data_IF_199422052472
#
_entry.id   IF_199422052472
#
_cell.length_a   1.000
_cell.length_b   1.000
_cell.length_c   1.000
_cell.angle_alpha   90.00
_cell.angle_beta   90.00
_cell.angle_gamma   90.00
#
_symmetry.space_group_name_H-M   'P 1'
#
loop_
_entity.id
_entity.type
_entity.pdbx_description
1 polymer ?
#
# COMPACT_ATOMS: atom_id res chain seq x y z
N UNK A 1 -5.86 -13.58 -30.18
CA UNK A 1 -5.42 -12.50 -28.68
C UNK A 1 -4.61 -11.35 -29.84
N UNK A 2 -3.79 -11.86 -30.97
CA UNK A 2 -2.75 -10.77 -31.66
C UNK A 2 -3.85 -9.68 -32.19
N UNK A 3 -4.54 -10.37 -32.74
CA UNK A 3 -5.62 -9.09 -33.56
C UNK A 3 -6.07 -7.67 -32.64
N UNK A 4 -6.00 -7.75 -31.63
CA UNK A 4 -6.43 -7.17 -30.66
C UNK A 4 -5.68 -6.17 -30.28
N UNK A 5 -3.92 -6.48 -30.24
CA UNK A 5 -3.07 -5.95 -29.75
C UNK A 5 -2.33 -5.27 -31.50
N UNK A 6 -2.89 -5.30 -32.35
CA UNK A 6 -2.77 -5.06 -33.94
C UNK A 6 -3.56 -4.03 -33.62
N UNK A 7 -4.90 -4.17 -33.35
CA UNK A 7 -5.68 -3.26 -33.69
C UNK A 7 -5.63 -1.84 -32.57
N UNK A 8 -4.76 -2.30 -31.21
CA UNK A 8 -4.67 -1.12 -30.55
C UNK A 8 -3.34 0.03 -30.62
N UNK A 9 -2.55 -1.31 -31.65
CA UNK A 9 -1.20 -0.13 -32.17
C UNK A 9 -1.17 0.50 -33.19
N UNK A 10 -2.00 0.07 -33.88
CA UNK A 10 -2.99 0.70 -35.40
C UNK A 10 -3.40 2.25 -34.84
N UNK A 11 -4.70 2.06 -33.54
CA UNK A 11 -5.39 2.97 -33.32
C UNK A 11 -4.66 3.91 -32.89
N UNK A 12 -3.40 3.55 -32.12
CA UNK A 12 -2.45 4.39 -31.18
C UNK A 12 -1.71 5.21 -32.32
N UNK A 13 -0.93 4.98 -33.54
CA UNK A 13 -0.31 5.50 -34.10
C UNK A 13 -1.10 6.11 -34.95
N UNK A 14 -2.62 6.06 -35.09
CA UNK A 14 -3.19 7.04 -36.27
C UNK A 14 -4.01 8.68 -35.22
N UNK A 15 -3.78 8.03 -33.98
CA UNK A 15 -4.06 9.12 -32.57
C UNK A 15 -2.91 10.21 -32.51
N UNK A 16 -1.65 9.63 -33.32
CA UNK A 16 -0.54 11.19 -33.34
C UNK A 16 -0.58 11.45 -34.52
N UNK A 17 -1.26 11.15 -35.15
CA UNK A 17 -1.65 12.32 -36.95
C UNK A 17 -3.15 13.37 -36.75
N UNK A 18 -3.16 12.99 -35.89
CA UNK A 18 -5.20 13.92 -35.63
C UNK A 18 -4.30 15.25 -34.66
N UNK A 19 -3.50 14.98 -34.31
CA UNK A 19 -3.13 16.43 -33.35
C UNK A 19 -1.93 17.87 -33.66
N UNK A 20 -2.38 18.44 -34.98
CA UNK A 20 -1.73 19.54 -35.08
C UNK A 20 -1.79 20.35 -34.48
N UNK A 21 -0.35 20.35 -33.54
CA UNK A 21 0.36 21.37 -33.27
C UNK A 21 2.17 21.12 -33.05
N UNK A 22 2.20 21.54 -34.30
CA UNK A 22 4.33 21.39 -34.28
C UNK A 22 4.70 21.60 -33.33
N UNK A 23 5.28 22.75 -32.38
CA UNK A 23 6.29 23.13 -31.61
C UNK A 23 5.57 22.02 -30.51
N UNK A 24 4.85 21.33 -29.97
CA UNK A 24 4.63 20.43 -28.65
C UNK A 24 4.93 19.29 -28.86
N UNK A 25 5.43 19.15 -30.28
CA UNK A 25 5.79 17.69 -30.88
C UNK A 25 7.06 17.19 -30.46
N UNK A 26 7.86 18.44 -30.77
CA UNK A 26 9.54 17.91 -30.54
C UNK A 26 9.67 17.26 -29.22
N UNK A 27 9.36 18.28 -28.06
CA UNK A 27 9.72 18.43 -26.56
C UNK A 27 9.16 16.46 -26.11
N UNK A 28 7.90 16.14 -26.64
CA UNK A 28 7.26 14.84 -26.41
C UNK A 28 7.74 14.14 -27.45
N UNK A 29 8.35 13.92 -28.64
CA UNK A 29 9.09 13.26 -29.26
C UNK A 29 10.41 13.41 -28.89
N UNK A 30 11.23 13.60 -28.19
CA UNK A 30 12.37 13.86 -27.57
C UNK A 30 11.85 12.42 -26.50
N UNK A 31 11.19 13.12 -25.41
CA UNK A 31 11.21 12.19 -24.32
C UNK A 31 10.69 10.34 -24.52
N UNK A 32 10.17 10.03 -25.81
CA UNK A 32 9.86 8.80 -26.45
C UNK A 32 11.23 8.32 -27.37
N UNK A 33 12.43 9.23 -27.60
CA UNK A 33 13.78 8.71 -27.62
C UNK A 33 14.34 8.47 -27.13
N UNK A 34 14.29 9.05 -25.58
CA UNK A 34 15.09 8.12 -24.58
C UNK A 34 14.59 6.88 -24.34
N UNK A 35 15.90 5.85 -24.21
CA UNK A 35 15.79 4.13 -23.82
C UNK A 35 14.78 4.88 -22.62
N UNK A 36 13.98 4.54 -23.05
CA UNK A 36 12.69 4.45 -21.48
C UNK A 36 12.91 3.03 -20.77
N UNK A 37 14.05 2.81 -20.05
CA UNK A 37 14.49 2.63 -19.08
C UNK A 37 13.62 2.40 -18.11
N UNK A 38 12.14 0.65 -18.51
CA UNK A 38 11.12 1.07 -17.45
C UNK A 38 11.52 0.67 -16.01
N UNK A 39 12.62 0.27 -15.82
CA UNK A 39 13.60 -0.29 -14.51
C UNK A 39 14.02 0.82 -13.76
N UNK A 40 14.63 2.26 -14.44
CA UNK A 40 15.12 3.39 -14.10
C UNK A 40 14.26 4.52 -13.26
N UNK A 41 13.07 3.84 -13.14
CA UNK A 41 12.03 4.78 -11.83
C UNK A 41 11.11 4.11 -11.44
N UNK A 42 11.52 3.11 -11.07
CA UNK A 42 10.86 2.00 -10.17
C UNK A 42 11.58 2.22 -8.85
N UNK A 43 10.36 2.39 -7.66
CA UNK A 43 10.96 2.57 -6.40
C UNK A 43 10.66 1.21 -5.80
N UNK A 44 11.26 0.59 -4.47
CA UNK A 44 10.78 -0.61 -3.98
C UNK A 44 10.01 0.01 -2.15
N UNK A 45 8.61 -0.42 -2.35
CA UNK A 45 8.99 -0.46 -0.84
C UNK A 45 8.58 -1.44 -0.18
N UNK A 46 9.37 -1.88 1.41
CA UNK A 46 8.80 -2.79 2.23
C UNK A 46 8.63 -2.81 3.09
N UNK A 47 7.45 -3.30 3.74
CA UNK A 47 6.18 -3.28 4.59
C UNK A 47 7.34 -4.32 5.51
N UNK A 48 7.11 -4.78 6.32
CA UNK A 48 7.67 -5.36 7.84
C UNK A 48 6.58 -5.23 8.48
N UNK A 49 6.44 -6.12 9.11
CA UNK A 49 5.59 -6.23 9.92
C UNK A 49 5.65 -7.56 10.92
N UNK A 50 6.74 -7.05 11.96
CA UNK A 50 7.46 -8.27 12.85
C UNK A 50 6.29 -8.47 13.87
N UNK A 51 6.22 -7.80 14.96
CA UNK A 51 5.26 -8.82 15.71
C UNK A 51 4.33 -7.49 16.58
N UNK A 52 3.44 -8.12 17.39
CA UNK A 52 1.87 -7.12 17.85
C UNK A 52 2.99 -7.36 19.98
N UNK A 53 2.43 -6.15 20.22
CA UNK A 53 2.84 -6.77 22.30
C UNK A 53 1.99 -6.30 23.00
N UNK A 54 1.60 -7.38 23.91
CA UNK A 54 0.53 -6.91 24.44
C UNK A 54 -1.14 -7.18 24.09
N UNK A 55 -0.90 -7.90 22.82
CA UNK A 55 -2.51 -7.87 22.71
C UNK A 55 -3.17 -8.00 23.35
N UNK A 56 -4.83 -7.83 23.52
CA UNK A 56 -6.06 -8.54 24.32
C UNK A 56 -6.96 -8.64 23.50
N UNK A 57 -7.32 -9.70 23.68
CA UNK A 57 -8.63 -10.78 22.96
C UNK A 57 -9.75 -9.55 23.72
N UNK A 58 -11.16 -9.27 22.90
CA UNK A 58 -12.24 -8.87 23.46
C UNK A 58 -12.80 -10.39 24.82
N UNK A 59 -12.70 -11.15 24.29
CA UNK A 59 -12.92 -12.49 25.67
C UNK A 59 -12.00 -12.44 26.72
N UNK A 60 -12.59 -12.54 27.79
CA UNK A 60 -12.06 -12.72 29.13
C UNK A 60 -11.41 -14.02 29.13
N UNK A 61 -10.03 -13.98 29.30
CA UNK A 61 -9.34 -15.15 29.57
C UNK A 61 -8.86 -15.97 28.24
N UNK A 62 -9.10 -15.12 27.18
CA UNK A 62 -8.31 -16.35 25.81
C UNK A 62 -7.54 -15.24 25.34
N UNK A 63 -6.18 -16.02 25.10
CA UNK A 63 -5.28 -15.16 23.89
C UNK A 63 -5.90 -14.74 22.59
N UNK A 64 -5.55 -13.51 22.08
CA UNK A 64 -6.25 -13.67 20.16
C UNK A 64 -5.69 -14.33 19.94
N UNK A 65 -6.60 -14.51 18.67
CA UNK A 65 -5.78 -15.13 16.97
C UNK A 65 -5.30 -14.07 15.92
N UNK A 66 -4.13 -12.93 16.30
CA UNK A 66 -4.03 -12.08 15.61
C UNK A 66 -3.81 -12.08 14.26
N UNK A 67 -4.17 -11.39 13.61
CA UNK A 67 -3.64 -10.72 11.82
C UNK A 67 -3.22 -9.29 11.75
N UNK A 68 -2.60 -8.22 10.86
CA UNK A 68 -2.64 -7.33 10.86
C UNK A 68 -3.43 -7.26 8.72
N UNK A 69 -4.11 -6.18 8.65
CA UNK A 69 -4.37 -5.51 7.46
C UNK A 69 -3.70 -4.27 7.44
N UNK A 70 -3.57 -4.16 6.09
CA UNK A 70 -3.27 -3.07 5.93
C UNK A 70 -3.36 -2.53 4.05
N UNK A 71 -3.50 -1.18 4.17
CA UNK A 71 -3.56 -0.66 2.26
C UNK A 71 -2.64 0.55 2.07
N UNK A 72 -1.42 -0.14 1.05
CA UNK A 72 -0.61 1.51 0.93
C UNK A 72 -0.80 1.68 -0.42
N UNK A 73 -1.53 3.15 -0.45
CA UNK A 73 -1.80 4.03 -2.18
C UNK A 73 -3.05 3.10 -2.83
N UNK A 74 -2.88 2.76 -3.86
CA UNK A 74 -3.73 2.05 -4.34
C UNK A 74 -3.19 0.89 -4.80
N UNK A 75 -2.18 -0.21 -4.02
CA UNK A 75 -2.38 -1.25 -3.65
C UNK A 75 -3.53 -2.01 -3.89
N UNK A 76 -3.57 -3.35 -3.71
CA UNK A 76 -4.48 -4.49 -3.42
C UNK A 76 -4.36 -4.21 -0.98
N UNK A 77 -5.54 -4.74 -0.66
CA UNK A 77 -5.36 -4.88 1.05
C UNK A 77 -4.17 -5.84 1.04
N UNK A 78 -3.88 -5.95 2.11
CA UNK A 78 -2.40 -6.79 2.58
C UNK A 78 -2.86 -7.46 3.64
N UNK A 79 -2.61 -8.65 4.19
CA UNK A 79 -2.88 -9.38 5.09
C UNK A 79 -1.57 -10.25 5.43
N UNK A 80 -1.55 -10.22 6.47
CA UNK A 80 -0.58 -11.24 7.28
C UNK A 80 -1.61 -12.80 7.73
N UNK A 81 -0.25 -13.79 7.64
CA UNK A 81 -0.98 -14.82 8.44
C UNK A 81 -1.65 -14.91 9.64
N UNK A 82 -2.44 -15.14 10.20
CA UNK A 82 -2.91 -15.38 11.70
C UNK A 82 -2.26 -16.17 12.49
N UNK A 83 -2.00 -15.62 13.59
CA UNK A 83 -1.33 -15.93 14.70
C UNK A 83 -1.71 -16.64 15.92
N UNK A 84 -2.19 -17.73 16.11
CA UNK A 84 -3.28 -18.26 16.49
C UNK A 84 -2.68 -17.77 18.03
N UNK A 85 -3.46 -18.12 19.51
CA UNK A 85 -3.45 -17.83 20.49
C UNK A 85 -1.99 -17.39 21.48
N UNK A 86 -1.82 -15.83 21.19
CA UNK A 86 -0.79 -15.15 21.64
C UNK A 86 -0.96 -13.67 21.80
N UNK A 87 -1.00 -12.81 23.19
CA UNK A 87 -0.91 -11.47 23.31
C UNK A 87 0.72 -11.48 22.84
N UNK A 88 1.57 -11.77 22.01
CA UNK A 88 2.68 -11.12 21.49
C UNK A 88 2.61 -11.86 20.06
N UNK A 89 2.01 -12.13 19.38
CA UNK A 89 2.05 -12.40 18.21
C UNK A 89 3.62 -12.08 17.18
N UNK A 90 3.99 -13.24 16.55
CA UNK A 90 5.13 -12.86 15.80
C UNK A 90 4.99 -13.30 14.36
N UNK A 91 4.28 -11.98 13.70
CA UNK A 91 4.26 -12.33 12.14
C UNK A 91 5.22 -12.74 11.11
N UNK A 92 6.60 -12.00 11.49
CA UNK A 92 7.53 -11.76 10.66
C UNK A 92 7.21 -11.97 8.73
N UNK A 93 5.72 -11.27 8.86
CA UNK A 93 5.49 -10.63 7.58
C UNK A 93 6.59 -10.21 7.01
N UNK A 94 6.71 -9.99 5.35
CA UNK A 94 7.59 -8.91 5.03
C UNK A 94 7.52 -8.92 3.44
N UNK A 95 6.21 -8.00 3.00
CA UNK A 95 6.08 -7.82 1.53
C UNK A 95 6.49 -6.69 0.57
N UNK A 96 7.07 -7.24 -0.42
CA UNK A 96 7.94 -5.98 -1.25
C UNK A 96 6.72 -5.48 -2.22
N UNK A 97 6.99 -4.15 -2.82
CA UNK A 97 6.01 -3.50 -3.64
C UNK A 97 6.97 -3.01 -5.05
N UNK A 98 6.74 -2.94 -6.14
CA UNK A 98 7.21 -2.21 -7.13
C UNK A 98 6.81 -1.02 -7.22
N UNK A 99 6.91 0.21 -6.69
CA UNK A 99 5.92 1.46 -7.29
C UNK A 99 6.41 2.32 -8.58
N UNK A 100 5.97 2.46 -9.07
CA UNK A 100 6.10 3.67 -10.08
C UNK A 100 5.65 5.19 -9.32
N UNK A 101 6.86 6.02 -9.55
CA UNK A 101 6.77 7.48 -8.77
C UNK A 101 6.34 8.25 -9.83
N UNK A 102 4.52 8.97 -9.51
CA UNK A 102 4.35 9.57 -9.90
C UNK A 102 3.85 10.74 -9.44
N UNK A 103 3.19 12.00 -9.30
CA UNK A 103 3.01 12.99 -8.21
C UNK A 103 1.84 12.77 -7.46
N UNK A 104 1.17 11.83 -7.62
CA UNK A 104 0.11 11.42 -6.75
C UNK A 104 0.54 10.84 -5.30
N UNK A 105 1.64 9.66 -5.91
CA UNK A 105 2.19 8.94 -4.64
C UNK A 105 3.10 9.96 -4.15
N UNK A 106 4.01 10.70 -4.75
CA UNK A 106 4.66 11.62 -3.85
C UNK A 106 3.59 12.60 -2.85
N UNK A 107 2.41 13.05 -3.83
CA UNK A 107 1.51 13.38 -2.90
C UNK A 107 1.43 12.82 -1.29
N UNK A 108 0.75 11.45 -1.96
CA UNK A 108 0.28 10.81 -0.71
C UNK A 108 1.43 10.33 0.25
N UNK A 109 2.70 9.87 -0.07
CA UNK A 109 3.51 9.59 0.67
C UNK A 109 3.84 10.86 1.68
N UNK A 110 3.94 12.02 0.94
CA UNK A 110 4.03 13.66 2.16
C UNK A 110 3.13 13.64 2.55
N UNK A 111 1.40 12.97 2.46
CA UNK A 111 0.44 13.81 3.37
C UNK A 111 -0.38 12.98 4.19
N UNK A 112 -0.18 11.88 4.05
CA UNK A 112 -1.12 10.56 4.06
C UNK A 112 -0.49 9.44 5.22
N UNK A 113 -0.72 8.68 6.06
CA UNK A 113 -0.63 7.67 6.89
C UNK A 113 -0.91 6.43 6.68
N UNK A 114 0.10 5.53 6.49
CA UNK A 114 -0.64 4.00 6.75
C UNK A 114 -0.81 3.55 7.67
N UNK A 115 -2.40 3.02 7.59
CA UNK A 115 -2.82 2.44 8.58
C UNK A 115 -2.87 0.93 8.51
N UNK A 116 -2.55 -0.02 10.02
CA UNK A 116 -2.10 -1.08 10.41
C UNK A 116 -3.06 -1.26 11.21
N UNK A 117 -4.34 -2.25 10.51
CA UNK A 117 -5.50 -2.68 11.15
C UNK A 117 -4.90 -3.85 12.00
N UNK A 118 -5.20 -4.52 13.64
CA UNK A 118 -4.91 -5.47 13.82
C UNK A 118 -6.21 -6.34 14.78
N UNK A 119 -6.30 -7.41 13.86
CA UNK A 119 -7.96 -8.09 14.03
C UNK A 119 -7.79 -9.18 15.04
N UNK A 120 -8.71 -9.73 15.69
CA UNK A 120 -8.59 -11.14 16.45
C UNK A 120 -9.48 -12.15 15.93
N UNK A 121 -9.28 -12.98 15.23
CA UNK A 121 -9.97 -14.19 14.40
C UNK A 121 -10.74 -14.90 15.24
N UNK A 122 -10.57 -14.58 16.27
CA UNK A 122 -12.13 -15.50 17.25
C UNK A 122 -13.27 -14.28 17.24
N UNK A 123 -13.15 -13.35 16.59
CA UNK A 123 -14.61 -12.19 17.00
C UNK A 123 -14.90 -12.81 15.79
N UNK A 124 -16.62 -12.88 16.02
CA UNK A 124 -17.18 -12.99 14.97
C UNK A 124 -17.76 -11.64 14.27
N UNK A 125 -17.24 -10.61 14.97
CA UNK A 125 -17.93 -9.08 13.78
C UNK A 125 -16.42 -9.10 13.47
N UNK A 126 -16.28 -9.60 11.98
CA UNK A 126 -15.28 -8.92 10.82
C UNK A 126 -14.80 -7.61 11.07
N UNK A 127 -15.34 -6.83 11.49
CA UNK A 127 -15.33 -5.04 11.45
C UNK A 127 -14.73 -4.37 13.11
N UNK A 128 -14.76 -5.58 13.99
CA UNK A 128 -14.02 -5.44 15.32
C UNK A 128 -12.36 -5.33 14.99
N UNK A 129 -11.64 -4.59 15.67
CA UNK A 129 -10.27 -4.95 15.30
C UNK A 129 -9.61 -4.68 16.94
N UNK A 130 -8.63 -5.09 17.16
CA UNK A 130 -7.84 -4.95 18.26
C UNK A 130 -7.53 -3.62 18.38
N UNK A 131 -7.36 -3.06 17.35
CA UNK A 131 -7.10 -1.27 17.55
C UNK A 131 -5.94 -1.30 16.21
N UNK A 132 -6.02 -0.20 15.80
CA UNK A 132 -4.91 0.24 14.94
C UNK A 132 -4.36 1.03 14.60
N UNK A 133 -2.39 0.58 14.07
CA UNK A 133 -1.43 1.58 14.49
C UNK A 133 -1.18 2.95 13.35
N UNK A 134 -0.76 3.96 13.30
CA UNK A 134 -0.85 5.01 12.09
C UNK A 134 0.75 5.31 12.06
N UNK A 135 0.90 5.32 10.62
CA UNK A 135 2.65 5.00 10.45
C UNK A 135 2.62 6.20 9.63
N UNK A 136 3.49 7.72 9.53
CA UNK A 136 3.28 8.57 9.03
C UNK A 136 4.55 8.06 7.54
N UNK A 137 4.14 8.70 6.65
CA UNK A 137 4.61 7.78 5.54
C UNK A 137 5.88 9.03 5.12
N UNK A 138 5.94 10.29 5.67
CA UNK A 138 6.36 11.57 5.41
C UNK A 138 8.09 11.23 5.04
N UNK A 139 8.63 10.64 6.37
CA UNK A 139 10.09 9.82 6.14
C UNK A 139 10.53 9.36 4.58
N UNK A 140 9.81 8.54 4.16
CA UNK A 140 10.06 7.66 2.88
C UNK A 140 9.82 8.75 1.47
N UNK A 141 9.40 9.98 1.36
CA UNK A 141 10.00 10.63 0.39
C UNK A 141 11.29 11.36 0.73
N UNK A 142 11.62 11.27 1.77
CA UNK A 142 13.41 11.04 1.72
C UNK A 142 14.51 10.20 2.10
N UNK A 143 14.05 9.09 1.18
CA UNK A 143 14.62 7.56 1.65
C UNK A 143 14.70 7.37 2.86
N UNK A 144 14.23 7.80 3.65
CA UNK A 144 14.95 7.25 5.50
C UNK A 144 13.41 6.46 5.87
N UNK A 145 13.98 5.19 6.38
CA UNK A 145 13.15 4.30 6.85
C UNK A 145 12.30 4.72 7.72
N UNK A 146 11.24 3.92 8.16
CA UNK A 146 10.20 3.98 9.55
C UNK A 146 10.48 3.13 9.87
N UNK A 147 10.29 3.14 11.24
CA UNK A 147 11.26 1.83 11.59
C UNK A 147 10.53 2.29 13.64
N UNK A 148 9.99 1.16 13.83
CA UNK A 148 9.28 1.45 15.70
C UNK A 148 8.66 0.97 16.04
N UNK A 149 7.95 0.95 17.25
CA UNK A 149 6.84 -0.01 17.88
C UNK A 149 6.03 1.59 17.86
N UNK A 150 4.55 1.46 17.20
CA UNK A 150 3.45 2.31 17.43
C UNK A 150 2.41 1.96 18.25
N UNK A 151 1.75 2.39 18.48
CA UNK A 151 0.91 2.19 19.94
C UNK A 151 -0.49 1.95 18.90
N UNK A 152 -1.04 0.87 19.15
CA UNK A 152 -3.02 0.97 18.61
C UNK A 152 -3.73 1.29 19.52
N UNK A 153 -4.15 2.55 18.41
CA UNK A 153 -5.04 3.21 19.30
C UNK A 153 -6.48 2.37 18.76
N UNK A 154 -7.22 2.35 19.30
CA UNK A 154 -9.25 1.81 19.68
C UNK A 154 -9.62 2.63 18.79
N UNK A 155 -10.41 2.59 17.26
CA UNK A 155 -11.39 3.65 17.06
C UNK A 155 -12.24 3.80 18.32
N UNK A 156 -13.05 5.30 18.16
CA UNK A 156 -13.95 5.30 18.98
C UNK A 156 -15.10 4.67 18.02
N UNK A 157 -15.31 3.74 18.70
CA UNK A 157 -17.11 3.16 18.06
C UNK A 157 -18.24 4.70 18.44
N UNK A 158 -18.18 4.62 16.55
CA UNK A 158 -19.07 5.73 16.52
C UNK A 158 -20.72 4.60 16.76
N UNK A 159 -20.85 4.73 17.79
CA UNK A 159 -22.23 4.07 18.19
C UNK A 159 -22.98 5.00 17.63
N UNK A 160 -23.57 3.89 16.56
CA UNK A 160 -25.07 4.56 15.90
C UNK A 160 -26.14 3.85 17.10
N UNK A 161 -26.25 5.14 18.38
CA UNK A 161 -27.94 4.93 19.06
C UNK A 161 -28.67 5.27 18.16
#
# INVERSE_FOLDING_TARGET
>A
MEEAFKNFKEKLKAMKYIHSNKEVSTAAMNLLKLPYDKDSHVNQLHVKIIRGLNLKSSRRDIQPSAFCVYKFYDLPDQDTAIIPASNNPEFSDHRTFNLFIDSDLDKYINTEDLFIYVFDDNEPDITSHLGKAIIPLHLLSHNKPIKGIFDLQKGKETGYG
#
